data_IF_079020693352
#
_entry.id   IF_079020693352
#
_cell.length_a   1.000
_cell.length_b   1.000
_cell.length_c   1.000
_cell.angle_alpha   90.00
_cell.angle_beta   90.00
_cell.angle_gamma   90.00
#
_symmetry.space_group_name_H-M   'P 1'
#
loop_
_entity.id
_entity.type
_entity.pdbx_description
1 polymer ?
#
# COMPACT_ATOMS: atom_id res chain seq x y z
N UNK A 1 -13.58 -40.29 -12.28
CA UNK A 1 -13.71 -38.74 -11.69
C UNK A 1 -13.11 -38.73 -10.76
N UNK A 2 -11.99 -37.65 -10.09
CA UNK A 2 -11.08 -38.11 -8.67
C UNK A 2 -9.87 -36.98 -8.94
N UNK A 3 -9.82 -36.30 -10.03
CA UNK A 3 -8.57 -34.79 -10.26
C UNK A 3 -8.76 -33.53 -10.04
N UNK A 4 -10.54 -33.05 -10.04
CA UNK A 4 -10.11 -31.97 -10.02
C UNK A 4 -10.91 -31.39 -8.51
N UNK A 5 -10.94 -32.59 -7.64
CA UNK A 5 -11.41 -31.12 -6.48
C UNK A 5 -10.03 -31.40 -5.41
N UNK A 6 -9.14 -31.94 -5.68
CA UNK A 6 -8.06 -31.48 -4.51
C UNK A 6 -7.31 -29.94 -5.06
N UNK A 7 -7.68 -29.59 -6.32
CA UNK A 7 -7.35 -28.41 -6.95
C UNK A 7 -7.81 -27.18 -6.31
N UNK A 8 -9.57 -27.39 -5.62
CA UNK A 8 -10.58 -26.21 -5.42
C UNK A 8 -9.96 -26.22 -3.66
N UNK A 9 -9.82 -27.34 -3.36
CA UNK A 9 -9.51 -27.12 -1.54
C UNK A 9 -8.19 -26.82 -1.23
N UNK A 10 -6.83 -26.51 -2.19
CA UNK A 10 -5.87 -26.04 -2.17
C UNK A 10 -6.22 -24.44 -2.07
N UNK A 11 -6.91 -24.07 -2.93
CA UNK A 11 -7.01 -22.65 -3.34
C UNK A 11 -8.01 -22.07 -2.41
N UNK A 12 -8.94 -22.62 -1.52
CA UNK A 12 -10.12 -21.87 -0.50
C UNK A 12 -9.08 -21.97 0.74
N UNK A 13 -8.12 -22.73 1.15
CA UNK A 13 -7.32 -23.36 2.53
C UNK A 13 -5.91 -21.94 2.48
N UNK A 14 -5.41 -21.80 1.43
CA UNK A 14 -4.74 -20.61 0.77
C UNK A 14 -5.17 -19.31 1.84
N UNK A 15 -6.02 -19.14 1.66
CA UNK A 15 -6.94 -17.62 2.18
C UNK A 15 -7.03 -17.61 3.83
N UNK A 16 -7.15 -18.66 4.52
CA UNK A 16 -7.71 -18.94 5.78
C UNK A 16 -6.41 -18.83 6.44
N UNK A 17 -4.84 -19.28 5.87
CA UNK A 17 -3.77 -19.40 6.64
C UNK A 17 -3.01 -18.05 6.88
N UNK A 18 -3.51 -16.81 6.38
CA UNK A 18 -2.89 -15.54 6.55
C UNK A 18 -3.91 -15.55 7.97
N UNK A 19 -2.63 -15.53 9.30
CA UNK A 19 -3.70 -14.96 10.39
C UNK A 19 -3.82 -13.54 10.52
N UNK A 20 -4.80 -13.05 10.99
CA UNK A 20 -5.28 -11.27 10.94
C UNK A 20 -3.74 -10.83 11.98
N UNK A 21 -3.12 -11.43 13.01
CA UNK A 21 -2.12 -11.03 13.52
C UNK A 21 -0.45 -10.63 12.84
N UNK A 22 -0.32 -11.75 12.21
CA UNK A 22 0.51 -11.60 11.15
C UNK A 22 0.61 -10.38 10.32
N UNK A 23 -0.71 -9.83 9.70
CA UNK A 23 -0.43 -8.93 8.67
C UNK A 23 -0.46 -8.01 9.24
N UNK A 24 -1.42 -7.39 10.26
CA UNK A 24 -1.31 -6.06 11.11
C UNK A 24 0.40 -6.06 11.67
N UNK A 25 1.20 -7.34 12.64
CA UNK A 25 2.88 -6.90 12.24
C UNK A 25 3.22 -6.06 11.02
N UNK A 26 3.79 -6.68 10.24
CA UNK A 26 3.78 -7.12 9.07
C UNK A 26 3.74 -5.14 8.39
N UNK A 27 2.87 -4.78 8.96
CA UNK A 27 1.98 -3.53 8.23
C UNK A 27 2.42 -2.34 9.29
N UNK A 28 2.84 -2.74 10.22
CA UNK A 28 3.64 -1.98 11.66
C UNK A 28 4.74 -2.24 11.39
N UNK A 29 5.70 -3.08 11.06
CA UNK A 29 6.65 -3.24 10.77
C UNK A 29 7.53 -2.25 9.51
N UNK A 30 6.34 -2.63 8.51
CA UNK A 30 6.85 -1.58 7.25
C UNK A 30 6.49 0.12 8.12
N UNK A 31 5.61 0.69 8.55
CA UNK A 31 5.38 1.89 8.90
C UNK A 31 6.59 2.47 9.89
N UNK A 32 7.38 1.88 10.62
CA UNK A 32 8.22 1.68 11.38
C UNK A 32 9.34 1.76 10.73
N UNK A 33 9.81 1.03 9.80
CA UNK A 33 10.92 1.07 8.77
C UNK A 33 10.83 2.63 7.93
N UNK A 34 9.24 3.07 7.85
CA UNK A 34 9.18 4.19 7.07
C UNK A 34 9.62 5.45 7.80
N UNK A 35 9.18 5.39 8.87
CA UNK A 35 9.35 6.33 9.92
C UNK A 35 11.02 6.58 10.33
N UNK A 36 11.46 5.26 10.30
CA UNK A 36 13.12 5.75 10.45
C UNK A 36 13.89 6.05 8.89
N UNK A 37 13.40 5.92 7.96
CA UNK A 37 13.73 6.45 6.73
C UNK A 37 13.84 7.71 6.72
N UNK A 38 12.84 8.55 7.24
CA UNK A 38 12.99 10.10 7.58
C UNK A 38 13.95 10.56 8.03
N UNK A 39 15.32 10.92 7.39
CA UNK A 39 16.36 11.09 8.65
C UNK A 39 16.29 13.26 7.91
N UNK A 40 15.66 13.84 6.92
CA UNK A 40 15.78 15.03 6.51
C UNK A 40 16.00 16.63 7.93
N UNK A 41 14.47 16.05 8.65
CA UNK A 41 14.79 16.82 9.95
C UNK A 41 15.85 17.10 10.81
N UNK A 42 17.34 16.11 10.48
CA UNK A 42 18.23 16.47 11.33
C UNK A 42 19.34 16.94 10.91
N UNK A 43 19.03 17.01 9.64
CA UNK A 43 20.10 17.68 8.48
C UNK A 43 20.16 19.28 8.52
N UNK A 44 21.19 19.68 8.60
CA UNK A 44 21.69 21.20 8.13
C UNK A 44 21.23 21.52 6.70
N UNK A 45 20.82 23.01 6.25
CA UNK A 45 20.13 23.44 5.14
C UNK A 45 21.59 22.91 4.22
N UNK A 46 22.69 23.14 4.31
CA UNK A 46 23.70 23.08 3.84
C UNK A 46 23.91 21.61 3.39
N UNK A 47 23.80 20.57 4.35
CA UNK A 47 23.68 19.17 3.61
C UNK A 47 22.62 18.80 3.30
N UNK A 48 20.89 19.42 3.28
CA UNK A 48 20.30 19.66 2.51
C UNK A 48 20.69 19.75 0.89
N UNK A 49 21.18 20.89 0.82
CA UNK A 49 21.84 21.61 -0.41
C UNK A 49 22.41 20.05 -1.30
N UNK A 50 23.18 19.69 -0.57
CA UNK A 50 24.25 18.90 -0.99
C UNK A 50 23.21 17.52 -1.45
N UNK A 51 22.61 17.05 -0.59
CA UNK A 51 21.69 15.97 -1.26
C UNK A 51 20.77 15.91 -2.05
N UNK A 52 20.37 17.34 -2.12
CA UNK A 52 19.22 17.72 -3.09
C UNK A 52 19.57 18.73 -3.81
N UNK A 53 20.83 18.54 -5.01
CA UNK A 53 21.55 19.45 -5.78
C UNK A 53 20.80 20.13 -6.56
N UNK A 54 19.81 19.61 -7.37
CA UNK A 54 18.63 19.85 -8.24
C UNK A 54 17.46 21.00 -7.81
N UNK A 55 17.46 21.32 -6.37
CA UNK A 55 16.97 21.84 -5.78
C UNK A 55 17.03 23.19 -5.54
N UNK A 56 17.98 23.91 -5.90
CA UNK A 56 18.58 25.14 -5.97
C UNK A 56 18.01 25.94 -4.72
N UNK A 57 18.98 25.23 -3.86
CA UNK A 57 18.24 26.05 -2.21
C UNK A 57 19.71 27.08 -1.87
N UNK A 58 19.11 27.85 -1.54
CA UNK A 58 19.42 29.52 -0.98
C UNK A 58 19.93 28.92 0.55
N UNK A 59 21.35 29.42 0.62
CA UNK A 59 21.67 28.55 2.01
C UNK A 59 21.59 29.89 2.82
N UNK A 60 21.56 31.24 2.81
CA UNK A 60 21.06 32.16 3.53
C UNK A 60 19.57 32.61 4.03
N UNK A 61 18.81 32.45 2.79
CA UNK A 61 17.08 32.71 2.70
C UNK A 61 16.75 31.45 2.19
N UNK A 62 16.62 30.42 2.98
CA UNK A 62 15.85 29.01 2.22
C UNK A 62 14.37 29.34 1.54
N UNK A 63 13.68 30.23 1.98
CA UNK A 63 12.73 30.53 1.52
C UNK A 63 12.60 31.69 -0.34
N UNK A 64 14.16 32.02 -0.37
CA UNK A 64 13.66 32.54 -1.44
C UNK A 64 14.61 31.40 -2.34
N UNK A 65 14.35 30.06 -2.01
CA UNK A 65 15.31 28.87 -2.79
C UNK A 65 14.61 29.07 -4.76
N UNK A 66 15.04 29.32 -5.51
CA UNK A 66 14.38 28.56 -6.71
C UNK A 66 13.45 27.24 -6.63
N UNK A 67 13.88 26.55 -6.42
CA UNK A 67 13.45 25.05 -6.28
C UNK A 67 13.68 24.32 -7.75
N UNK A 68 12.69 23.26 -7.85
CA UNK A 68 12.96 22.44 -9.13
C UNK A 68 12.72 23.32 -10.69
N UNK A 69 13.82 22.38 -11.80
CA UNK A 69 13.55 23.04 -13.19
C UNK A 69 12.40 22.12 -13.40
N UNK A 70 11.32 22.61 -14.46
CA UNK A 70 10.09 21.81 -14.74
C UNK A 70 10.69 21.22 -15.59
N UNK A 71 12.02 20.77 -16.04
CA UNK A 71 12.58 19.36 -16.77
C UNK A 71 12.90 18.61 -15.51
N UNK A 72 13.25 18.61 -14.58
CA UNK A 72 13.51 17.93 -13.69
C UNK A 72 12.59 17.52 -12.64
N UNK A 73 11.64 18.44 -12.61
CA UNK A 73 10.17 18.12 -11.90
C UNK A 73 9.18 17.23 -12.62
N UNK A 74 9.72 17.41 -13.84
CA UNK A 74 8.77 16.21 -14.73
C UNK A 74 9.44 14.76 -15.18
N UNK A 75 10.47 14.72 -14.87
CA UNK A 75 11.48 13.69 -14.36
C UNK A 75 10.59 12.95 -13.38
N UNK A 76 11.12 13.84 -11.92
CA UNK A 76 10.86 13.01 -10.87
C UNK A 76 8.96 12.78 -10.98
N UNK A 77 8.43 13.42 -11.60
CA UNK A 77 6.90 12.84 -11.79
C UNK A 77 6.76 11.79 -12.74
N UNK A 78 7.36 11.27 -13.65
CA UNK A 78 7.29 10.36 -13.96
C UNK A 78 8.19 9.05 -13.59
N UNK A 79 8.67 9.34 -12.53
CA UNK A 79 9.87 8.14 -11.69
C UNK A 79 9.32 7.64 -10.48
N UNK A 80 8.56 8.78 -10.12
CA UNK A 80 7.95 8.31 -8.55
C UNK A 80 6.35 8.45 -8.49
N UNK A 81 5.57 8.89 -9.66
CA UNK A 81 4.50 8.95 -9.85
C UNK A 81 3.77 10.51 -9.29
N UNK A 82 2.44 10.60 -8.97
CA UNK A 82 2.04 11.64 -8.61
C UNK A 82 1.62 11.64 -6.71
N UNK A 83 2.27 12.49 -6.10
CA UNK A 83 1.64 12.62 -4.77
C UNK A 83 0.43 12.61 -3.81
N UNK A 84 -0.17 11.71 -4.46
CA UNK A 84 -1.46 11.39 -3.86
C UNK A 84 -1.08 9.74 -2.81
N UNK A 85 -2.23 9.90 -1.87
CA UNK A 85 -2.39 8.45 -1.05
C UNK A 85 -3.98 7.86 -2.25
N UNK A 86 -3.15 7.18 -2.68
CA UNK A 86 -4.20 6.08 -3.34
C UNK A 86 -5.52 6.10 -2.45
N UNK A 87 -6.92 5.87 -2.71
CA UNK A 87 -8.11 5.58 -2.23
C UNK A 87 -8.17 4.34 -1.97
N UNK A 88 -8.98 3.95 -0.87
CA UNK A 88 -8.44 2.48 -0.56
C UNK A 88 -9.61 2.07 -1.34
N UNK A 89 -9.31 0.72 -1.58
CA UNK A 89 -9.77 -0.31 -2.66
C UNK A 89 -11.07 -0.55 -2.41
N UNK A 90 -12.23 0.22 -3.18
CA UNK A 90 -13.48 0.06 -3.07
C UNK A 90 -14.26 -0.92 -3.86
N UNK A 91 -14.74 -1.85 -3.00
CA UNK A 91 -15.29 -3.56 -3.37
C UNK A 91 -16.52 -3.24 -3.57
N UNK A 92 -16.80 -3.52 -4.75
CA UNK A 92 -18.28 -3.55 -5.12
C UNK A 92 -19.68 -3.68 -4.93
N UNK A 93 -20.38 -3.23 -4.32
CA UNK A 93 -21.52 -4.12 -3.59
C UNK A 93 -22.11 -4.89 -3.61
N UNK A 94 -22.43 -5.32 -5.07
CA UNK A 94 -22.72 -6.98 -5.23
C UNK A 94 -21.42 -7.94 -4.81
N UNK A 95 -20.86 -7.32 -4.93
CA UNK A 95 -19.28 -8.77 -4.40
C UNK A 95 -19.60 -9.00 -2.52
N UNK A 96 -19.85 -7.31 -2.39
CA UNK A 96 -20.00 -7.69 -0.77
C UNK A 96 -21.49 -8.33 -0.56
N UNK A 97 -22.50 -8.25 -0.94
CA UNK A 97 -23.39 -8.61 -0.50
C UNK A 97 -23.96 -10.40 -0.98
N UNK A 98 -23.26 -10.75 -1.88
CA UNK A 98 -22.29 -12.10 -2.55
C UNK A 98 -22.02 -12.67 -1.30
N UNK A 99 -20.48 -12.12 -0.80
CA UNK A 99 -19.60 -12.71 0.28
C UNK A 99 -20.62 -12.56 1.82
N UNK A 100 -21.83 -11.90 2.03
CA UNK A 100 -22.24 -11.80 3.06
C UNK A 100 -23.32 -13.00 3.25
N UNK A 101 -23.83 -13.06 1.80
CA UNK A 101 -25.09 -14.36 1.78
C UNK A 101 -24.40 -15.87 1.47
N UNK A 102 -23.26 -15.47 0.83
CA UNK A 102 -22.97 -17.18 0.39
C UNK A 102 -22.82 -18.26 1.54
N UNK A 103 -22.26 -17.73 2.42
CA UNK A 103 -22.61 -19.05 4.08
C UNK A 103 -23.51 -19.23 4.34
N UNK A 104 -24.36 -18.25 4.61
CA UNK A 104 -25.95 -18.67 5.32
C UNK A 104 -26.91 -19.46 4.26
N UNK A 105 -26.85 -19.49 3.31
CA UNK A 105 -27.35 -20.05 1.93
C UNK A 105 -26.61 -21.44 1.45
N UNK A 106 -25.05 -21.64 2.04
CA UNK A 106 -24.71 -22.92 1.68
C UNK A 106 -25.14 -23.32 2.95
N UNK A 107 -25.24 -22.85 4.25
CA UNK A 107 -26.12 -23.53 5.72
C UNK A 107 -27.01 -24.23 5.34
N UNK A 108 -28.00 -23.52 4.69
CA UNK A 108 -29.67 -23.57 4.57
C UNK A 108 -29.60 -24.27 2.94
N UNK A 109 -28.72 -24.59 2.45
CA UNK A 109 -28.38 -25.62 1.53
C UNK A 109 -28.22 -26.89 2.06
N UNK A 110 -27.33 -27.21 2.53
CA UNK A 110 -26.59 -28.40 3.67
C UNK A 110 -27.83 -29.07 4.61
N UNK A 111 -28.21 -27.86 5.34
CA UNK A 111 -29.52 -28.13 6.17
C UNK A 111 -30.51 -28.83 6.25
N UNK A 112 -30.92 -28.59 4.76
CA UNK A 112 -32.13 -29.13 4.18
C UNK A 112 -32.07 -30.43 3.62
N UNK A 113 -31.29 -31.60 3.97
CA UNK A 113 -31.03 -33.20 3.92
C UNK A 113 -30.57 -33.40 5.63
N UNK A 114 -31.90 -33.51 5.62
CA UNK A 114 -31.95 -34.77 6.72
C UNK A 114 -33.44 -34.78 6.77
#
# INVERSE_FOLDING_TARGET
>A
MGKYGLKWWHFFNRQKLIKPKDRNNREQERRDNLVESFVEHHLTVEQIKDIYTDSNIHLQYPEQSDGLSSIEARKRLRDGGANIIECPRKINNLKLFLRQFLYRLWLLLLGKCN
#
